data_IF_059701162641
#
_entry.id   IF_059701162641
#
_cell.length_a   1.000
_cell.length_b   1.000
_cell.length_c   1.000
_cell.angle_alpha   90.00
_cell.angle_beta   90.00
_cell.angle_gamma   90.00
#
_symmetry.space_group_name_H-M   'P 1'
#
loop_
_entity.id
_entity.type
_entity.pdbx_description
1 polymer ?
#
# COMPACT_ATOMS: atom_id res chain seq x y z
N UNK A 1 10.72 5.32 19.47
CA UNK A 1 10.38 4.41 18.87
C UNK A 1 9.53 3.20 19.16
N UNK A 2 8.52 2.89 18.71
CA UNK A 2 7.58 1.60 19.60
C UNK A 2 8.50 0.31 18.73
N UNK A 3 9.42 0.14 17.85
CA UNK A 3 10.14 -0.62 17.38
C UNK A 3 11.22 -0.91 18.64
N UNK A 4 11.67 -2.36 18.62
CA UNK A 4 12.97 -2.84 19.66
C UNK A 4 13.58 -4.19 18.71
N UNK A 5 14.37 -4.72 19.57
CA UNK A 5 15.34 -5.61 18.95
C UNK A 5 14.91 -6.83 20.01
N UNK A 6 14.80 -7.92 19.36
CA UNK A 6 14.11 -9.09 19.95
C UNK A 6 14.34 -9.32 21.84
N UNK A 7 15.95 -8.64 22.20
CA UNK A 7 16.52 -8.34 23.19
C UNK A 7 15.40 -6.89 24.36
N UNK A 8 14.88 -6.58 23.90
CA UNK A 8 14.19 -5.39 24.22
C UNK A 8 14.70 -3.54 24.11
N UNK A 9 15.98 -3.64 23.15
CA UNK A 9 16.63 -2.28 23.16
C UNK A 9 15.86 -1.88 21.69
N UNK A 10 15.73 -0.31 22.32
CA UNK A 10 15.81 0.57 21.01
C UNK A 10 15.94 0.18 19.66
N UNK A 11 15.50 0.21 18.21
CA UNK A 11 15.98 -0.50 16.89
C UNK A 11 16.00 1.03 16.35
N UNK A 12 17.41 1.10 16.25
CA UNK A 12 18.30 1.91 15.47
C UNK A 12 18.27 1.91 13.69
N UNK A 13 17.85 0.47 13.35
CA UNK A 13 17.39 0.64 12.03
C UNK A 13 17.36 -1.43 11.75
N UNK A 14 16.63 -1.37 10.83
CA UNK A 14 16.56 -2.82 10.33
C UNK A 14 18.14 -3.23 9.33
N UNK A 15 18.35 -4.25 9.00
CA UNK A 15 19.14 -4.87 8.29
C UNK A 15 18.71 -5.24 7.20
N UNK A 16 18.48 -4.95 5.75
CA UNK A 16 17.71 -5.61 4.55
C UNK A 16 19.00 -6.26 3.78
N UNK A 17 18.39 -7.24 3.16
CA UNK A 17 19.15 -7.52 1.90
C UNK A 17 18.08 -7.71 0.57
N UNK A 18 19.02 -6.62 0.50
CA UNK A 18 18.17 -6.08 -1.34
C UNK A 18 18.31 -7.57 -2.24
N UNK A 19 17.11 -8.14 -2.95
CA UNK A 19 17.24 -9.49 -3.87
C UNK A 19 17.03 -9.01 -4.96
N UNK A 20 17.43 -7.96 -5.77
CA UNK A 20 16.86 -6.96 -6.70
C UNK A 20 15.50 -6.86 -7.25
N UNK A 21 14.85 -6.34 -8.03
CA UNK A 21 13.15 -6.14 -8.11
C UNK A 21 12.99 -4.78 -6.82
N UNK A 22 12.08 -5.37 -6.43
CA UNK A 22 11.05 -4.78 -5.16
C UNK A 22 11.55 -5.59 -3.85
N UNK A 23 11.97 -6.38 -3.76
CA UNK A 23 11.93 -7.80 -2.82
C UNK A 23 12.84 -7.46 -1.81
N UNK A 24 13.09 -7.66 -0.83
CA UNK A 24 13.85 -6.63 0.33
C UNK A 24 13.74 -8.46 1.02
N UNK A 25 15.05 -8.84 2.26
CA UNK A 25 14.88 -9.78 2.76
C UNK A 25 15.60 -8.97 4.38
N UNK A 26 14.26 -8.97 5.40
CA UNK A 26 14.93 -8.72 6.27
C UNK A 26 15.60 -9.94 7.34
N UNK A 27 17.03 -9.42 7.49
CA UNK A 27 18.02 -10.64 7.73
C UNK A 27 18.05 -10.64 9.38
N UNK A 28 18.00 -9.69 10.45
CA UNK A 28 17.42 -9.83 11.34
C UNK A 28 15.78 -9.45 11.89
N UNK A 29 15.92 -10.36 13.08
CA UNK A 29 14.62 -10.51 13.80
C UNK A 29 13.76 -9.31 14.36
N UNK A 30 13.29 -8.54 14.86
CA UNK A 30 12.63 -7.23 15.35
C UNK A 30 11.44 -7.29 15.88
N UNK A 31 10.91 -6.35 17.22
CA UNK A 31 9.35 -6.53 17.56
C UNK A 31 8.60 -4.79 17.61
N UNK A 32 7.71 -5.14 17.42
CA UNK A 32 6.73 -3.94 17.73
C UNK A 32 5.84 -4.26 19.45
N UNK A 33 6.36 -2.82 19.88
CA UNK A 33 5.61 -2.97 21.24
C UNK A 33 4.69 -1.73 21.23
N UNK A 34 3.18 -2.19 21.42
CA UNK A 34 2.05 -1.48 21.42
C UNK A 34 2.28 -0.30 22.70
N UNK A 35 2.42 0.72 22.28
CA UNK A 35 2.41 1.84 24.00
C UNK A 35 1.47 1.38 24.56
N UNK A 36 0.59 1.29 24.23
CA UNK A 36 -1.34 1.44 24.77
C UNK A 36 -1.77 0.09 25.55
N UNK A 37 -1.07 -0.96 25.00
CA UNK A 37 -1.69 -2.33 25.60
C UNK A 37 -0.59 -2.88 26.22
N UNK A 38 0.77 -3.03 26.00
CA UNK A 38 2.19 -3.54 25.86
C UNK A 38 2.35 -4.81 25.73
N UNK A 39 1.09 -5.34 24.61
CA UNK A 39 1.37 -6.44 23.41
C UNK A 39 2.60 -6.34 22.98
N UNK A 40 3.35 -7.42 22.50
CA UNK A 40 4.75 -7.13 21.74
C UNK A 40 4.46 -8.32 20.52
N UNK A 41 4.80 -7.60 19.42
CA UNK A 41 4.61 -8.63 18.25
C UNK A 41 5.92 -8.41 17.74
N UNK A 42 6.19 -10.17 17.37
CA UNK A 42 7.51 -9.97 16.79
C UNK A 42 7.52 -10.34 15.55
N UNK A 43 8.17 -9.53 14.48
CA UNK A 43 8.55 -10.16 12.96
C UNK A 43 9.84 -11.14 12.76
N UNK A 44 9.76 -12.15 12.42
CA UNK A 44 10.99 -13.07 12.20
C UNK A 44 11.69 -12.36 11.29
N UNK A 45 12.82 -12.89 10.91
CA UNK A 45 14.30 -12.61 10.10
C UNK A 45 13.59 -13.57 8.91
N UNK A 46 14.36 -13.24 8.04
CA UNK A 46 13.75 -14.09 6.45
C UNK A 46 14.81 -15.12 6.38
N UNK A 47 14.71 -16.15 5.40
CA UNK A 47 15.82 -16.75 5.47
C UNK A 47 16.27 -16.50 4.32
N UNK A 48 17.49 -15.73 4.44
CA UNK A 48 18.41 -15.46 2.88
C UNK A 48 19.68 -16.52 2.53
N UNK A 49 19.09 -17.86 3.02
CA UNK A 49 19.67 -18.85 1.69
C UNK A 49 18.95 -19.23 0.90
N UNK A 50 17.67 -18.87 0.88
CA UNK A 50 16.24 -19.07 0.30
C UNK A 50 16.10 -17.66 -0.79
N UNK A 51 15.74 -18.22 -1.99
CA UNK A 51 15.74 -16.96 -2.95
C UNK A 51 14.01 -16.28 -2.37
N UNK A 52 13.87 -14.74 -2.53
CA UNK A 52 13.12 -13.87 -1.90
C UNK A 52 11.25 -14.50 -2.76
N UNK A 53 10.62 -15.23 -1.97
CA UNK A 53 9.15 -15.34 -2.64
C UNK A 53 8.23 -15.17 -1.58
N UNK A 54 7.26 -15.41 -1.64
CA UNK A 54 6.41 -15.10 -1.03
C UNK A 54 6.46 -16.06 0.32
N UNK A 55 6.32 -15.04 1.47
CA UNK A 55 6.27 -15.04 2.77
C UNK A 55 7.84 -15.23 3.10
N UNK A 56 8.92 -14.79 2.38
CA UNK A 56 10.28 -14.67 2.47
C UNK A 56 11.00 -13.53 1.61
N UNK A 57 10.01 -12.61 1.88
CA UNK A 57 10.36 -11.00 1.29
C UNK A 57 9.35 -10.31 2.09
N UNK A 58 9.68 -9.00 1.84
CA UNK A 58 9.00 -7.91 1.92
C UNK A 58 9.43 -6.89 0.35
N UNK A 59 8.57 -5.81 0.36
CA UNK A 59 8.12 -4.74 -0.61
C UNK A 59 8.02 -3.43 -0.36
N UNK A 60 7.45 -3.11 1.36
CA UNK A 60 7.63 -1.88 1.99
C UNK A 60 5.99 -1.23 2.11
N UNK A 61 5.05 -2.54 1.35
CA UNK A 61 3.88 -1.87 1.10
C UNK A 61 3.70 -1.43 -0.51
N UNK A 62 3.47 -2.63 -1.44
CA UNK A 62 2.77 -2.71 -2.85
C UNK A 62 2.40 -1.54 -3.39
N UNK A 63 2.67 -0.30 -3.39
CA UNK A 63 2.30 0.84 -3.93
C UNK A 63 2.50 0.82 -5.52
N UNK A 64 1.24 0.87 -6.12
CA UNK A 64 1.24 0.78 -7.67
C UNK A 64 2.48 2.30 -8.31
N UNK A 65 3.12 1.28 -9.51
CA UNK A 65 4.12 2.26 -10.10
C UNK A 65 3.68 3.59 -10.21
N UNK A 66 2.45 4.07 -10.77
CA UNK A 66 2.16 5.11 -11.48
C UNK A 66 1.78 6.28 -10.04
N UNK A 67 2.30 5.76 -8.88
CA UNK A 67 2.43 6.49 -7.61
C UNK A 67 3.64 6.98 -6.77
N UNK A 68 4.38 6.33 -7.55
CA UNK A 68 5.60 6.85 -6.70
C UNK A 68 6.35 7.81 -6.91
N UNK A 69 5.78 8.75 -7.59
CA UNK A 69 5.79 10.20 -7.86
C UNK A 69 4.80 11.19 -6.70
N UNK A 70 4.58 10.37 -6.11
CA UNK A 70 3.34 11.24 -5.19
C UNK A 70 3.69 10.49 -3.84
N UNK A 71 3.78 9.46 -3.54
CA UNK A 71 4.63 8.82 -2.75
C UNK A 71 5.94 7.97 -2.44
N UNK A 72 7.00 8.38 -1.36
CA UNK A 72 8.49 7.70 -1.17
C UNK A 72 7.69 6.05 -0.77
N UNK A 73 8.48 5.71 -1.29
CA UNK A 73 8.69 4.02 -1.39
C UNK A 73 9.36 3.65 0.08
N UNK A 74 10.13 4.43 0.82
CA UNK A 74 10.59 4.25 1.96
C UNK A 74 10.48 5.23 3.16
N UNK A 75 10.73 5.03 4.36
CA UNK A 75 10.93 6.15 5.65
C UNK A 75 10.13 5.80 6.50
N UNK A 76 9.58 6.21 7.72
CA UNK A 76 8.83 6.02 8.48
C UNK A 76 7.52 5.11 8.85
N UNK A 77 7.21 4.87 7.30
CA UNK A 77 6.57 3.77 6.96
C UNK A 77 6.68 2.53 6.68
N UNK A 78 8.23 2.18 6.57
CA UNK A 78 8.94 0.84 6.36
C UNK A 78 9.08 0.02 7.15
N UNK A 79 8.93 0.22 8.82
CA UNK A 79 9.20 -0.82 9.75
C UNK A 79 7.63 -1.27 9.98
N UNK A 80 6.74 -0.02 10.33
CA UNK A 80 5.04 -0.79 10.11
C UNK A 80 5.01 -1.55 8.62
N UNK A 81 5.48 -1.03 7.54
CA UNK A 81 4.81 -2.41 6.50
C UNK A 81 5.47 -3.74 6.40
N UNK A 82 7.03 -4.00 6.93
CA UNK A 82 7.47 -5.01 7.04
C UNK A 82 6.88 -5.80 8.56
N UNK A 83 5.99 -5.05 9.46
CA UNK A 83 5.11 -5.75 10.59
C UNK A 83 3.57 -6.26 9.65
N UNK A 84 3.41 -5.14 8.93
CA UNK A 84 2.17 -5.74 8.28
C UNK A 84 2.75 -7.29 7.54
N UNK A 85 3.36 -6.40 6.60
CA UNK A 85 3.68 -8.08 5.47
C UNK A 85 3.53 -9.59 6.65
N UNK A 86 4.24 -9.39 7.40
CA UNK A 86 4.90 -10.54 8.00
C UNK A 86 3.41 -11.20 9.22
N UNK A 87 2.84 -10.40 9.49
CA UNK A 87 1.53 -10.48 10.26
C UNK A 87 0.38 -10.94 9.05
N UNK A 88 0.51 -10.50 7.84
CA UNK A 88 -0.32 -10.81 6.67
C UNK A 88 0.40 -12.50 5.68
N UNK A 89 1.30 -12.80 6.26
CA UNK A 89 1.96 -14.06 5.89
C UNK A 89 1.19 -15.41 6.84
N UNK A 90 1.20 -14.25 7.90
CA UNK A 90 0.60 -15.59 9.11
C UNK A 90 -0.79 -15.39 9.19
N UNK A 91 -1.29 -14.62 8.46
CA UNK A 91 -3.06 -14.80 8.57
C UNK A 91 -3.35 -15.52 7.30
N UNK A 92 -2.01 -15.45 6.14
CA UNK A 92 -2.47 -16.52 4.72
C UNK A 92 -2.20 -17.52 5.20
N UNK A 93 -1.50 -18.59 5.87
CA UNK A 93 -0.77 -19.98 6.62
C UNK A 93 -2.22 -20.00 7.45
N UNK A 94 -3.06 -19.29 8.17
CA UNK A 94 -4.53 -19.62 8.95
C UNK A 94 -5.29 -20.68 8.01
N UNK A 95 -6.52 -21.06 8.38
CA UNK A 95 -7.74 -21.54 8.16
C UNK A 95 -8.27 -20.31 7.45
N UNK A 96 -9.18 -21.12 6.40
CA UNK A 96 -9.82 -20.32 5.44
C UNK A 96 -10.69 -18.91 6.33
N UNK A 97 -11.13 -19.69 7.52
CA UNK A 97 -12.19 -18.74 8.11
C UNK A 97 -11.78 -17.96 9.10
N UNK A 98 -10.27 -17.76 9.56
CA UNK A 98 -9.85 -17.14 9.98
C UNK A 98 -8.72 -15.84 9.41
N UNK A 99 -9.10 -16.25 8.62
CA UNK A 99 -7.85 -15.35 7.44
C UNK A 99 -8.40 -13.46 7.24
N UNK A 100 -9.58 -13.42 6.91
CA UNK A 100 -10.31 -11.99 7.56
C UNK A 100 -10.23 -11.37 8.81
N UNK A 101 -10.01 -12.58 9.60
CA UNK A 101 -10.06 -11.97 11.27
C UNK A 101 -9.09 -11.49 11.62
N UNK A 102 -7.77 -12.37 11.20
CA UNK A 102 -6.35 -11.54 11.39
C UNK A 102 -6.27 -10.76 10.15
N UNK A 103 -6.26 -10.78 9.01
CA UNK A 103 -6.06 -9.58 8.50
C UNK A 103 -6.23 -8.40 8.99
N UNK A 104 -7.75 -8.18 9.71
CA UNK A 104 -7.85 -6.78 10.26
C UNK A 104 -7.43 -6.96 11.43
N UNK A 105 -6.99 -7.71 12.17
CA UNK A 105 -6.20 -7.27 13.64
C UNK A 105 -4.46 -6.74 13.03
N UNK A 106 -3.90 -7.42 11.80
CA UNK A 106 -2.77 -7.18 11.13
C UNK A 106 -2.84 -5.18 10.46
N UNK A 107 -3.74 -4.63 9.91
CA UNK A 107 -4.27 -3.77 8.79
C UNK A 107 -4.71 -2.48 10.38
N UNK A 108 -5.48 -2.74 11.14
CA UNK A 108 -5.84 -1.72 12.33
C UNK A 108 -4.22 -1.89 13.29
N UNK A 109 -3.76 -3.16 13.50
CA UNK A 109 -2.27 -2.40 14.12
C UNK A 109 -1.47 -1.56 13.16
N UNK A 110 -1.18 -2.15 11.79
CA UNK A 110 -0.40 -1.40 10.75
C UNK A 110 -0.77 -0.05 10.76
N UNK A 111 -1.91 0.55 10.86
CA UNK A 111 -2.51 1.91 10.90
C UNK A 111 -1.96 2.39 12.40
N UNK A 112 -2.25 2.12 13.56
CA UNK A 112 -1.58 2.32 14.55
C UNK A 112 0.16 2.28 14.70
N UNK A 113 0.97 1.33 14.16
CA UNK A 113 2.38 1.29 14.08
C UNK A 113 2.72 2.89 13.20
N UNK A 114 1.54 3.11 12.36
CA UNK A 114 2.39 4.11 11.18
C UNK A 114 1.89 5.32 12.18
N UNK A 115 1.36 5.65 12.92
CA UNK A 115 0.42 6.90 13.55
C UNK A 115 2.49 6.57 14.60
N UNK A 116 2.58 5.99 15.61
CA UNK A 116 3.42 5.63 16.49
C UNK A 116 5.07 5.77 16.06
N UNK A 117 4.90 5.45 14.80
CA UNK A 117 6.47 5.98 13.79
C UNK A 117 6.23 7.29 13.22
N UNK A 118 5.56 8.24 13.53
CA UNK A 118 5.30 9.57 13.66
C UNK A 118 4.95 9.57 11.65
N UNK A 119 4.18 8.70 11.18
CA UNK A 119 3.17 8.81 10.04
C UNK A 119 2.11 9.70 10.17
N UNK A 120 1.70 10.97 9.95
CA UNK A 120 0.56 12.02 9.81
C UNK A 120 -0.77 10.78 10.20
N UNK A 121 -2.02 11.09 10.56
CA UNK A 121 -3.67 10.52 11.18
C UNK A 121 -4.13 10.31 9.87
N UNK A 122 -3.91 11.24 8.63
CA UNK A 122 -4.30 11.10 7.07
C UNK A 122 -3.85 10.40 6.54
N UNK A 123 -2.61 9.99 6.61
CA UNK A 123 -1.67 9.03 5.44
C UNK A 123 -1.97 7.73 6.15
N UNK A 124 -1.76 7.54 7.23
CA UNK A 124 -2.08 6.31 7.95
C UNK A 124 -3.34 5.62 7.80
N UNK A 125 -4.72 6.61 7.67
CA UNK A 125 -5.98 6.40 7.36
C UNK A 125 -6.05 5.92 6.18
N UNK A 126 -5.42 6.36 5.04
CA UNK A 126 -5.56 6.22 3.75
C UNK A 126 -5.16 4.80 3.51
N UNK A 127 -3.37 4.82 4.07
CA UNK A 127 -2.34 3.54 3.87
C UNK A 127 -3.44 2.32 4.51
N UNK A 128 -4.07 1.98 5.62
CA UNK A 128 -5.28 1.32 6.59
C UNK A 128 -6.48 1.04 5.52
N UNK A 129 -7.18 1.81 4.79
CA UNK A 129 -8.15 2.04 3.88
C UNK A 129 -7.65 1.11 3.16
N UNK A 130 -6.70 1.39 2.12
CA UNK A 130 -6.28 0.65 1.13
C UNK A 130 -5.92 -0.95 1.46
N UNK A 131 -5.24 -1.00 2.65
CA UNK A 131 -5.34 -2.75 2.75
C UNK A 131 -6.21 -3.11 3.17
N UNK A 132 -7.48 -2.76 3.95
CA UNK A 132 -8.63 -3.14 4.31
C UNK A 132 -9.28 -3.47 3.19
N UNK A 133 -9.48 -2.46 2.39
CA UNK A 133 -10.00 -2.68 1.04
C UNK A 133 -9.88 -4.42 0.40
N UNK A 134 -8.57 -4.32 0.20
CA UNK A 134 -7.67 -5.05 -0.51
C UNK A 134 -8.35 -6.69 0.66
N UNK A 135 -8.01 -6.29 1.48
CA UNK A 135 -7.89 -7.81 2.62
C UNK A 135 -9.95 -8.34 2.10
N UNK A 136 -10.61 -7.07 2.35
CA UNK A 136 -12.02 -7.28 1.93
C UNK A 136 -11.90 -8.42 0.52
N UNK A 137 -11.27 -7.56 -0.59
CA UNK A 137 -11.56 -8.29 -2.14
C UNK A 137 -10.78 -9.58 -2.27
N UNK A 138 -9.82 -9.59 -1.54
CA UNK A 138 -9.35 -10.99 -1.18
C UNK A 138 -9.81 -12.24 -0.46
N UNK A 139 -10.74 -11.84 0.74
CA UNK A 139 -10.99 -12.94 1.67
C UNK A 139 -12.37 -12.59 1.97
N UNK A 140 -13.31 -11.54 1.75
CA UNK A 140 -14.21 -11.22 2.12
C UNK A 140 -15.67 -11.96 1.31
N UNK A 141 -15.62 -12.85 0.20
CA UNK A 141 -16.48 -13.24 -0.67
C UNK A 141 -17.20 -12.80 -1.16
N UNK A 142 -18.67 -12.85 -1.30
CA UNK A 142 -19.59 -12.15 -2.22
C UNK A 142 -19.76 -10.45 -0.98
N UNK A 143 -19.84 -10.88 0.13
CA UNK A 143 -19.82 -9.36 0.86
C UNK A 143 -18.97 -8.51 0.84
N UNK A 144 -17.61 -8.93 0.96
CA UNK A 144 -16.50 -8.04 0.56
C UNK A 144 -16.47 -7.23 -0.92
N UNK A 145 -17.27 -7.81 -2.10
CA UNK A 145 -17.37 -7.10 -3.32
C UNK A 145 -18.51 -6.50 -2.94
N UNK A 146 -19.71 -6.76 -2.52
CA UNK A 146 -20.69 -5.41 -2.32
C UNK A 146 -20.03 -4.68 -1.08
N UNK A 147 -19.19 -4.33 -0.34
CA UNK A 147 -18.66 -3.78 -0.02
C UNK A 147 -17.67 -2.75 -0.73
N UNK A 148 -17.01 -3.37 -1.39
CA UNK A 148 -16.27 -2.46 -2.80
C UNK A 148 -17.22 -1.82 -3.81
N UNK A 149 -18.08 -2.62 -4.30
CA UNK A 149 -19.40 -1.85 -4.84
C UNK A 149 -19.84 -0.90 -3.83
N UNK A 150 -20.18 -0.81 -2.82
CA UNK A 150 -20.62 0.34 -2.22
C UNK A 150 -19.55 1.57 -1.83
N UNK A 151 -18.50 1.04 -1.56
CA UNK A 151 -17.36 2.14 -1.20
C UNK A 151 -17.00 2.74 -2.72
N UNK A 152 -17.19 2.50 -4.11
CA UNK A 152 -16.72 3.20 -5.10
C UNK A 152 -18.10 3.77 -5.47
N UNK A 153 -19.38 3.22 -5.41
CA UNK A 153 -20.75 4.22 -5.85
C UNK A 153 -20.81 5.22 -4.90
N UNK A 154 -20.10 4.86 -3.34
CA UNK A 154 -20.08 6.28 -2.61
C UNK A 154 -19.31 7.38 -2.70
N UNK A 155 -18.09 6.78 -3.19
CA UNK A 155 -17.23 7.73 -3.99
C UNK A 155 -17.37 8.48 -4.97
N UNK A 156 -17.97 7.89 -5.97
CA UNK A 156 -18.75 8.50 -7.07
C UNK A 156 -20.13 9.32 -6.61
N UNK A 157 -20.45 9.30 -5.54
CA UNK A 157 -21.67 10.48 -5.22
C UNK A 157 -21.18 11.15 -4.28
N UNK A 158 -19.99 11.09 -3.79
CA UNK A 158 -19.42 12.11 -3.05
C UNK A 158 -19.28 13.04 -4.08
N UNK A 159 -18.28 12.58 -5.01
CA UNK A 159 -17.33 13.50 -6.13
C UNK A 159 -18.81 14.60 -7.18
N UNK A 160 -20.00 13.40 -7.52
CA UNK A 160 -20.86 14.16 -8.09
C UNK A 160 -21.66 14.89 -6.90
N UNK A 161 -21.85 14.76 -5.79
CA UNK A 161 -22.65 15.48 -4.75
C UNK A 161 -22.13 17.38 -4.59
N UNK A 162 -20.20 17.07 -4.82
CA UNK A 162 -19.30 18.30 -4.81
C UNK A 162 -19.99 18.83 -6.14
N UNK A 163 -19.85 18.34 -7.28
CA UNK A 163 -19.94 18.65 -8.28
C UNK A 163 -21.28 19.44 -8.59
N UNK A 164 -22.37 18.90 -8.62
CA UNK A 164 -23.86 19.39 -8.50
C UNK A 164 -23.71 20.14 -7.47
N UNK A 165 -23.46 20.38 -6.43
CA UNK A 165 -23.54 21.24 -4.87
C UNK A 165 -23.01 22.80 -5.41
N UNK A 166 -21.65 22.49 -6.44
CA UNK A 166 -21.17 23.57 -6.82
C UNK A 166 -21.96 24.54 -7.81
N UNK A 167 -22.36 23.59 -9.02
CA UNK A 167 -23.17 23.61 -9.95
C UNK A 167 -24.14 24.14 -10.52
N UNK A 168 -25.10 23.68 -9.68
CA UNK A 168 -26.32 23.68 -9.68
C UNK A 168 -27.36 24.51 -8.42
N UNK A 169 -26.94 23.85 -7.59
CA UNK A 169 -27.32 24.62 -6.46
C UNK A 169 -27.14 23.26 -4.67
N UNK A 170 -26.71 24.35 -3.93
CA UNK A 170 -26.18 23.86 -2.43
C UNK A 170 -26.45 22.95 -2.24
N UNK A 171 -28.25 22.63 -2.23
CA UNK A 171 -28.67 21.02 -1.63
C UNK A 171 -27.91 19.84 -1.92
N UNK A 172 -27.88 19.93 -2.82
CA UNK A 172 -26.94 18.65 -3.60
C UNK A 172 -25.53 17.84 -2.24
N UNK A 173 -25.33 18.87 -1.57
CA UNK A 173 -24.16 18.72 -0.37
C UNK A 173 -24.69 17.98 0.88
N UNK A 174 -26.32 17.80 0.66
CA UNK A 174 -26.79 16.36 1.93
C UNK A 174 -26.53 15.69 1.38
N UNK A 175 -26.23 15.21 0.05
CA UNK A 175 -26.00 13.59 -0.40
C UNK A 175 -24.24 13.56 0.60
N UNK A 176 -23.64 14.35 0.92
CA UNK A 176 -22.18 14.18 1.42
C UNK A 176 -22.12 13.05 2.48
N UNK A 177 -23.33 13.64 3.52
CA UNK A 177 -24.28 12.36 4.91
C UNK A 177 -24.39 10.82 4.38
N UNK A 178 -24.75 10.61 2.63
CA UNK A 178 -25.74 9.72 2.32
C UNK A 178 -24.26 8.51 2.73
N UNK A 179 -23.19 8.37 2.56
CA UNK A 179 -22.21 7.00 2.81
C UNK A 179 -21.72 6.57 4.37
N UNK A 180 -22.11 8.00 4.57
CA UNK A 180 -21.95 8.18 6.31
C UNK A 180 -23.08 6.81 7.09
N UNK A 181 -24.62 7.38 6.79
CA UNK A 181 -25.56 6.94 7.01
C UNK A 181 -25.54 5.52 6.72
N UNK A 182 -25.56 5.59 5.23
CA UNK A 182 -25.10 3.65 5.21
C UNK A 182 -24.61 2.65 5.52
N UNK A 183 -23.50 3.32 5.74
CA UNK A 183 -21.97 2.83 6.67
C UNK A 183 -22.56 1.55 7.82
N UNK A 184 -23.50 2.23 8.28
CA UNK A 184 -23.74 0.78 9.58
C UNK A 184 -24.93 -0.50 8.99
N UNK A 185 -24.95 -0.02 8.14
CA UNK A 185 -25.41 -1.89 6.97
C UNK A 185 -24.26 -2.56 7.00
N UNK A 186 -23.71 -2.25 7.12
CA UNK A 186 -22.08 -2.93 7.03
C UNK A 186 -21.48 -3.41 8.08
N UNK A 187 -22.18 -4.17 9.13
CA UNK A 187 -21.93 -4.64 10.50
C UNK A 187 -20.21 -4.62 10.39
N UNK A 188 -20.15 -3.93 11.49
CA UNK A 188 -18.46 -4.27 11.73
C UNK A 188 -17.52 -3.63 10.87
N UNK A 189 -17.73 -3.04 9.68
CA UNK A 189 -16.87 -2.64 9.29
C UNK A 189 -17.32 -1.34 8.42
N UNK A 190 -18.27 -0.65 8.96
CA UNK A 190 -18.41 0.68 9.40
C UNK A 190 -17.27 1.94 9.43
N UNK A 191 -16.52 1.73 9.99
CA UNK A 191 -15.30 2.81 9.89
C UNK A 191 -14.76 2.69 8.50
N UNK A 192 -14.67 1.81 8.15
CA UNK A 192 -13.65 1.08 6.71
C UNK A 192 -14.68 1.97 6.01
N UNK A 193 -15.94 1.63 5.19
CA UNK A 193 -16.99 1.88 4.30
C UNK A 193 -16.49 3.72 4.60
N UNK A 194 -16.85 4.35 5.64
CA UNK A 194 -16.44 5.59 5.66
C UNK A 194 -15.65 6.21 5.21
N UNK A 195 -14.15 5.74 6.21
CA UNK A 195 -13.07 6.27 5.76
C UNK A 195 -12.74 6.29 3.93
N UNK A 196 -12.60 4.99 3.78
CA UNK A 196 -12.36 4.53 2.41
C UNK A 196 -13.28 5.04 1.20
N UNK A 197 -14.43 5.63 1.72
CA UNK A 197 -15.21 6.07 0.63
C UNK A 197 -15.15 7.87 0.88
N UNK A 198 -15.18 8.70 1.88
CA UNK A 198 -14.72 10.17 1.67
C UNK A 198 -13.08 10.19 1.35
N UNK A 199 -12.09 9.11 1.54
CA UNK A 199 -10.65 9.52 1.40
C UNK A 199 -11.06 9.14 -0.13
N UNK A 200 -11.85 8.23 -0.83
CA UNK A 200 -11.89 7.62 -2.08
C UNK A 200 -12.06 9.17 -3.12
N UNK A 201 -13.14 9.77 -2.23
CA UNK A 201 -13.77 10.85 -3.22
C UNK A 201 -12.32 11.94 -2.96
N UNK A 202 -11.72 12.34 -1.91
CA UNK A 202 -10.89 13.54 -1.62
C UNK A 202 -9.40 12.59 -2.65
N UNK A 203 -9.32 11.41 -3.01
CA UNK A 203 -7.96 11.45 -3.49
C UNK A 203 -7.86 10.82 -5.13
N UNK A 204 -9.22 10.70 -5.31
CA UNK A 204 -9.50 10.02 -6.72
C UNK A 204 -8.76 11.06 -7.89
N UNK A 205 -9.23 12.26 -8.07
CA UNK A 205 -9.22 12.90 -8.84
C UNK A 205 -7.52 13.19 -8.64
N UNK A 206 -6.84 13.56 -7.69
CA UNK A 206 -4.99 13.18 -7.95
C UNK A 206 -4.67 11.91 -8.02
N UNK A 207 -5.14 10.63 -8.10
CA UNK A 207 -5.29 9.52 -8.70
C UNK A 207 -5.36 9.43 -9.94
N UNK A 208 -6.24 9.85 -10.55
CA UNK A 208 -6.38 10.21 -12.09
C UNK A 208 -5.52 11.09 -12.55
N UNK A 209 -5.24 12.18 -12.28
CA UNK A 209 -4.35 13.12 -12.76
C UNK A 209 -3.06 12.03 -12.71
N UNK A 210 -2.55 11.95 -11.72
CA UNK A 210 -1.28 11.03 -11.70
C UNK A 210 -1.00 9.96 -12.12
N UNK A 211 -2.14 8.64 -12.89
CA UNK A 211 -2.83 8.03 -13.88
C UNK A 211 -2.12 8.53 -15.25
N UNK A 212 -3.15 9.35 -15.34
CA UNK A 212 -3.35 10.21 -16.62
C UNK A 212 -1.46 10.50 -17.32
N UNK A 213 -1.27 11.85 -15.97
CA UNK A 213 0.12 11.74 -16.33
C UNK A 213 1.63 10.67 -16.80
N UNK A 214 1.51 9.77 -15.69
CA UNK A 214 2.27 8.20 -16.02
C UNK A 214 1.69 7.58 -17.89
N UNK A 215 0.31 8.07 -17.79
CA UNK A 215 0.22 7.32 -19.30
C UNK A 215 0.68 8.09 -20.72
N UNK A 216 0.08 9.49 -19.97
CA UNK A 216 1.46 10.30 -21.17
C UNK A 216 2.96 10.41 -21.26
N UNK A 217 3.41 10.10 -20.20
CA UNK A 217 5.03 9.52 -20.16
C UNK A 217 5.31 8.53 -20.41
N UNK A 218 4.95 7.57 -20.30
CA UNK A 218 5.01 5.86 -20.87
C UNK A 218 4.71 6.31 -22.42
N UNK A 219 3.54 7.20 -22.77
CA UNK A 219 3.68 6.96 -24.48
C UNK A 219 4.63 7.93 -24.78
N UNK A 220 5.31 9.35 -24.29
CA UNK A 220 7.08 9.97 -24.98
C UNK A 220 7.51 8.69 -25.01
N UNK A 221 7.95 8.45 -23.77
CA UNK A 221 8.89 7.37 -23.91
C UNK A 221 9.15 6.24 -24.84
N UNK A 222 7.98 5.70 -25.04
CA UNK A 222 7.77 4.78 -26.33
C UNK A 222 7.71 5.36 -27.64
N UNK A 223 7.14 6.83 -28.02
CA UNK A 223 7.83 7.40 -28.85
C UNK A 223 9.18 7.58 -29.57
N UNK A 224 10.08 8.26 -28.24
CA UNK A 224 11.52 8.44 -28.29
C UNK A 224 11.97 7.09 -28.41
N UNK A 225 11.61 6.43 -27.92
CA UNK A 225 12.25 4.59 -27.85
C UNK A 225 12.37 3.86 -29.65
N UNK A 226 10.99 4.73 -30.14
CA UNK A 226 10.61 3.72 -31.66
C UNK A 226 11.87 4.46 -32.28
N UNK A 227 12.04 5.96 -32.04
CA UNK A 227 12.27 7.06 -33.30
C UNK A 227 13.89 6.77 -32.89
N UNK A 228 14.44 6.65 -32.02
CA UNK A 228 15.97 6.31 -31.74
C UNK A 228 16.76 4.77 -31.89
N UNK A 229 15.54 3.67 -31.92
CA UNK A 229 16.15 2.71 -32.59
C UNK A 229 17.45 2.38 -31.71
N UNK A 230 16.92 2.58 -30.24
CA UNK A 230 17.82 2.22 -29.39
C UNK A 230 17.69 0.93 -28.87
N UNK A 231 19.02 -0.23 -29.02
CA UNK A 231 18.83 -1.54 -28.80
C UNK A 231 18.79 -1.77 -27.38
N UNK A 232 17.85 -1.73 -26.66
CA UNK A 232 17.05 -1.87 -25.33
C UNK A 232 15.68 -2.67 -25.24
N UNK A 233 15.35 -2.68 -24.07
CA UNK A 233 14.10 -3.07 -23.33
C UNK A 233 13.16 -1.84 -23.32
N UNK A 234 11.94 -2.06 -24.34
CA UNK A 234 10.98 -1.07 -23.93
C UNK A 234 10.60 -0.16 -22.56
N UNK A 235 10.67 1.10 -22.72
CA UNK A 235 10.72 2.33 -21.40
C UNK A 235 9.10 1.34 -20.45
N UNK A 236 9.98 1.16 -19.15
CA UNK A 236 8.76 0.73 -17.99
C UNK A 236 9.06 2.16 -17.09
N UNK A 237 7.71 2.36 -16.42
CA UNK A 237 7.96 3.05 -15.39
C UNK A 237 8.55 2.59 -13.99
N UNK A 238 8.93 1.49 -14.07
CA UNK A 238 9.97 0.90 -12.74
C UNK A 238 11.08 1.39 -13.12
N UNK A 239 11.68 0.94 -11.35
CA UNK A 239 13.31 1.03 -11.13
C UNK A 239 14.14 1.00 -11.87
N UNK A 240 15.21 0.72 -12.48
CA UNK A 240 16.43 -0.01 -13.18
C UNK A 240 16.34 -1.16 -12.73
N UNK A 241 15.73 -2.15 -13.14
CA UNK A 241 16.29 -3.54 -12.17
C UNK A 241 17.37 -4.06 -12.09
N UNK A 242 17.56 -4.43 -13.50
CA UNK A 242 19.26 -4.92 -13.47
C UNK A 242 19.53 -3.52 -14.55
N UNK A 243 21.13 -3.51 -14.70
CA UNK A 243 22.01 -3.53 -15.51
C UNK A 243 21.98 -4.54 -16.90
N UNK A 244 21.23 -4.25 -17.76
CA UNK A 244 21.33 -5.63 -18.73
C UNK A 244 22.61 -5.09 -19.03
N UNK A 245 23.39 -6.24 -19.70
CA UNK A 245 24.26 -6.02 -20.95
C UNK A 245 24.42 -5.05 -22.13
N UNK A 246 23.18 -5.29 -22.41
CA UNK A 246 22.67 -4.16 -23.20
C UNK A 246 23.03 -2.60 -23.28
N UNK A 247 22.41 -2.38 -21.89
CA UNK A 247 22.84 -0.94 -21.67
C UNK A 247 24.22 -0.84 -20.97
N UNK A 248 25.35 -1.74 -21.75
CA UNK A 248 26.81 -1.26 -21.52
C UNK A 248 26.85 -0.11 -22.53
N UNK A 249 27.79 0.66 -21.72
CA UNK A 249 28.70 1.96 -22.62
C UNK A 249 29.29 1.45 -23.94
N UNK A 250 28.78 1.82 -25.35
CA UNK A 250 29.30 1.40 -26.23
C UNK A 250 30.50 1.36 -25.79
N UNK A 251 31.67 0.75 -25.96
CA UNK A 251 33.02 0.50 -25.69
C UNK A 251 33.92 0.25 -24.49
N UNK A 252 33.10 -0.39 -23.91
CA UNK A 252 34.02 -1.56 -22.53
C UNK A 252 33.92 -2.60 -23.25
N UNK A 253 35.01 -2.91 -23.94
CA UNK A 253 36.02 -3.97 -23.91
C UNK A 253 35.81 -5.26 -23.04
N UNK A 254 34.89 -6.18 -22.35
CA UNK A 254 35.70 -6.72 -21.59
C UNK A 254 36.81 -7.69 -21.95
N UNK A 255 37.95 -7.02 -20.70
CA UNK A 255 39.04 -7.72 -20.76
C UNK A 255 39.08 -8.84 -19.54
#
# INVERSE_FOLDING_TARGET
MPFETVEGAPLDGVPLLYRMGREFQVTRPFAYRDPREGTVTRVPAHDTSRPPVEGNSTDFASVPPFLWGLIANYGPQTLPAILHDAMVEQARRAPEAERLPRRRVADDLFRIALIDNGIHLLRARVMWAAVSLESRWRHGGTAGRVLIAQVALGALALIAATVLGVLLSPWWMLGLALPAALAPLQRGSAPLVVAATYLGALYAPLVLGAFLAAHVEGLIALVVWLATGRRGPRPQAEPTIVWKDEYAPEGVSRW
#
